data_IF_228187977415
#
_entry.id   IF_228187977415
#
_cell.length_a   1.000
_cell.length_b   1.000
_cell.length_c   1.000
_cell.angle_alpha   90.00
_cell.angle_beta   90.00
_cell.angle_gamma   90.00
#
_symmetry.space_group_name_H-M   'P 1'
#
loop_
_entity.id
_entity.type
_entity.pdbx_description
1 polymer ?
#
# COMPACT_ATOMS: atom_id res chain seq x y z
N UNK A 1 -24.95 -0.69 16.40
CA UNK A 1 -25.24 -0.94 15.00
C UNK A 1 -26.24 -2.52 16.26
N UNK A 2 -27.34 -3.17 15.67
CA UNK A 2 -27.20 -4.19 16.23
C UNK A 2 -26.70 -5.42 15.44
N UNK A 3 -26.11 -6.30 15.81
CA UNK A 3 -25.59 -7.71 15.07
C UNK A 3 -26.26 -8.13 14.65
N UNK A 4 -26.36 -8.29 13.01
CA UNK A 4 -27.14 -8.98 12.18
C UNK A 4 -26.03 -10.45 12.21
N UNK A 5 -26.65 -11.71 12.65
CA UNK A 5 -25.21 -13.15 11.98
C UNK A 5 -25.41 -13.11 10.99
N UNK A 6 -26.35 -13.25 9.84
CA UNK A 6 -26.24 -12.93 8.42
C UNK A 6 -25.37 -11.92 7.71
N UNK A 7 -24.91 -10.92 8.33
CA UNK A 7 -23.87 -9.82 7.88
C UNK A 7 -22.74 -9.76 9.02
N UNK A 8 -21.63 -10.80 8.27
CA UNK A 8 -20.44 -10.73 9.17
C UNK A 8 -19.50 -9.59 8.41
N UNK A 9 -19.13 -8.75 9.65
CA UNK A 9 -18.39 -7.51 8.81
C UNK A 9 -16.69 -7.86 8.99
N UNK A 10 -16.22 -6.97 8.31
CA UNK A 10 -14.93 -6.86 7.92
C UNK A 10 -13.90 -7.10 8.97
N UNK A 11 -14.28 -6.16 10.22
CA UNK A 11 -13.25 -6.37 11.03
C UNK A 11 -13.50 -7.65 12.45
N UNK A 12 -14.39 -9.16 11.90
CA UNK A 12 -14.34 -9.91 12.33
C UNK A 12 -13.46 -10.96 11.78
N UNK A 13 -12.74 -10.36 10.51
CA UNK A 13 -11.76 -11.02 9.84
C UNK A 13 -10.03 -11.10 10.47
N UNK A 14 -9.93 -9.95 11.90
CA UNK A 14 -8.64 -9.70 11.87
C UNK A 14 -8.82 -10.42 13.30
N UNK A 15 -7.86 -11.52 13.86
CA UNK A 15 -8.11 -12.72 14.85
C UNK A 15 -6.36 -12.24 15.57
N UNK A 16 -5.93 -13.18 16.66
CA UNK A 16 -4.99 -13.37 16.99
C UNK A 16 -4.65 -14.78 16.90
N UNK A 17 -5.31 -15.48 16.15
CA UNK A 17 -4.69 -16.94 15.25
C UNK A 17 -3.84 -16.84 14.53
N UNK A 18 -3.00 -17.62 14.37
CA UNK A 18 -2.23 -17.51 13.28
C UNK A 18 -2.68 -17.66 11.89
N UNK A 19 -2.44 -17.11 11.19
CA UNK A 19 -2.85 -16.60 9.68
C UNK A 19 -1.85 -16.58 8.13
N UNK A 20 -1.71 -17.39 7.21
CA UNK A 20 -1.01 -17.04 6.17
C UNK A 20 -0.95 -15.29 5.58
N UNK A 21 -2.04 -14.73 6.07
CA UNK A 21 -2.55 -12.89 5.86
C UNK A 21 -1.83 -12.53 7.42
N UNK A 22 -0.97 -11.88 7.22
CA UNK A 22 -1.08 -10.42 8.83
C UNK A 22 -1.25 -9.12 8.11
N UNK A 23 -1.53 -8.68 9.28
CA UNK A 23 -1.84 -6.76 9.28
C UNK A 23 -1.04 -5.97 10.43
N UNK A 24 -0.23 -5.09 10.44
CA UNK A 24 0.52 -4.48 11.01
C UNK A 24 0.67 -3.25 10.90
N UNK A 25 0.62 -2.55 12.13
CA UNK A 25 0.25 -0.80 12.17
C UNK A 25 1.79 -0.58 12.57
N UNK A 26 2.10 0.23 11.61
CA UNK A 26 2.63 1.53 11.18
C UNK A 26 3.02 2.64 11.64
N UNK A 27 2.50 3.22 12.62
CA UNK A 27 2.04 5.07 12.53
C UNK A 27 3.36 5.84 12.43
N UNK A 28 4.15 5.87 11.56
CA UNK A 28 4.76 6.52 11.10
C UNK A 28 4.29 8.39 10.97
N UNK A 29 5.60 9.07 11.61
CA UNK A 29 4.68 10.28 10.70
C UNK A 29 6.04 11.77 11.11
N UNK A 30 7.23 11.32 11.12
CA UNK A 30 8.41 12.63 12.02
C UNK A 30 9.03 12.82 10.75
N UNK A 31 9.06 12.08 9.41
CA UNK A 31 10.02 12.45 8.57
C UNK A 31 8.72 12.78 7.26
N UNK A 32 7.56 12.94 7.58
CA UNK A 32 6.60 13.47 6.25
C UNK A 32 7.10 14.97 6.20
N UNK A 33 7.11 15.73 4.62
CA UNK A 33 7.13 16.69 4.21
C UNK A 33 6.44 18.00 5.25
N UNK A 34 5.24 17.35 4.90
CA UNK A 34 3.83 18.09 5.29
C UNK A 34 3.41 17.73 6.54
N UNK A 35 3.38 18.84 7.63
CA UNK A 35 2.78 18.54 8.97
C UNK A 35 1.51 17.61 8.63
N UNK A 36 1.58 16.18 9.77
CA UNK A 36 0.08 15.42 9.24
C UNK A 36 0.10 14.44 10.85
N UNK A 37 -0.72 13.70 11.05
CA UNK A 37 -1.18 13.26 12.03
C UNK A 37 -1.49 11.65 11.26
N UNK A 38 -1.08 11.35 10.42
CA UNK A 38 -1.31 9.78 9.51
C UNK A 38 -0.74 8.93 10.74
N UNK A 39 -0.23 8.85 11.38
CA UNK A 39 0.07 8.24 12.81
C UNK A 39 -1.01 7.56 13.31
N UNK A 40 -2.48 8.24 13.53
CA UNK A 40 -3.88 7.87 13.67
C UNK A 40 -4.78 6.81 12.66
N UNK A 41 -3.74 6.78 11.57
CA UNK A 41 -4.70 6.03 10.51
C UNK A 41 -4.94 4.83 10.48
N UNK A 42 -4.06 3.75 11.05
CA UNK A 42 -4.06 2.34 11.25
C UNK A 42 -5.23 2.00 12.03
N UNK A 43 -5.22 2.35 13.34
CA UNK A 43 -6.49 2.51 14.18
C UNK A 43 -7.72 3.08 13.55
N UNK A 44 -7.59 3.85 12.82
CA UNK A 44 -8.83 4.72 11.79
C UNK A 44 -9.56 3.18 10.76
N UNK A 45 -8.72 2.76 9.77
CA UNK A 45 -8.86 2.23 9.05
C UNK A 45 -9.36 1.00 9.42
N UNK A 46 -8.59 -0.02 10.67
CA UNK A 46 -9.10 -0.92 11.59
C UNK A 46 -10.97 -1.10 11.80
N UNK A 47 -11.21 0.17 12.43
CA UNK A 47 -12.74 1.24 13.09
C UNK A 47 -13.04 0.83 11.72
N UNK A 48 -12.77 1.32 10.49
CA UNK A 48 -13.70 1.41 9.70
C UNK A 48 -14.22 -0.06 8.53
N UNK A 49 -13.27 -1.16 8.96
CA UNK A 49 -13.46 -2.17 8.50
C UNK A 49 -15.22 -2.50 8.90
N UNK A 50 -15.61 -2.40 10.33
CA UNK A 50 -16.86 -2.58 11.08
C UNK A 50 -18.21 -2.07 9.89
N UNK A 51 -17.79 -1.22 9.11
CA UNK A 51 -19.20 -0.23 7.75
C UNK A 51 -19.29 -1.67 7.12
N UNK A 52 -18.12 -2.40 6.33
CA UNK A 52 -18.16 -3.16 5.70
C UNK A 52 -18.49 -4.42 5.56
N UNK A 53 -18.79 -5.60 4.40
CA UNK A 53 -19.02 -6.55 4.91
C UNK A 53 -18.19 -7.42 4.38
N UNK A 54 -18.13 -8.89 4.66
CA UNK A 54 -17.34 -10.06 4.26
C UNK A 54 -17.40 -10.11 3.02
N UNK A 55 -18.50 -10.31 2.49
CA UNK A 55 -19.12 -10.70 0.55
C UNK A 55 -18.63 -9.77 -0.21
N UNK A 56 -17.89 -10.68 -1.10
CA UNK A 56 -17.29 -9.81 -2.42
C UNK A 56 -18.56 -10.48 -3.27
N UNK A 57 -19.29 -9.41 -4.11
CA UNK A 57 -20.14 -9.79 -5.06
C UNK A 57 -19.46 -10.18 -6.46
N UNK A 58 -18.63 -8.91 -6.70
CA UNK A 58 -17.68 -9.56 -8.16
C UNK A 58 -17.86 -11.18 -8.22
N UNK A 59 -17.09 -11.66 -6.69
CA UNK A 59 -16.59 -12.83 -7.25
C UNK A 59 -17.56 -13.79 -6.73
N UNK A 60 -18.45 -13.37 -6.28
CA UNK A 60 -19.47 -14.25 -5.35
C UNK A 60 -19.23 -15.55 -4.20
N UNK A 61 -17.89 -14.49 -3.69
CA UNK A 61 -17.28 -15.25 -2.51
C UNK A 61 -17.98 -14.56 -1.12
N UNK A 62 -17.81 -15.48 -0.03
CA UNK A 62 -17.56 -14.93 1.12
C UNK A 62 -16.25 -15.08 1.60
N UNK A 63 -15.44 -13.83 1.90
CA UNK A 63 -13.90 -13.82 2.25
C UNK A 63 -13.90 -13.86 4.15
N UNK A 64 -14.82 -14.39 4.80
CA UNK A 64 -15.41 -14.74 5.85
C UNK A 64 -14.40 -16.23 6.35
N UNK A 65 -14.20 -17.09 5.41
CA UNK A 65 -13.55 -18.46 6.05
C UNK A 65 -11.80 -18.03 5.60
N UNK A 66 -11.71 -16.48 5.78
CA UNK A 66 -9.78 -16.50 5.72
C UNK A 66 -10.13 -15.25 6.58
N UNK A 67 -9.01 -15.54 7.26
CA UNK A 67 -8.53 -14.64 8.47
C UNK A 67 -7.55 -13.92 8.62
N UNK A 68 -6.75 -12.63 9.08
CA UNK A 68 -5.67 -11.87 9.18
C UNK A 68 -5.43 -12.34 10.03
N UNK A 69 -4.11 -12.26 10.82
CA UNK A 69 -3.43 -12.20 11.94
C UNK A 69 -2.83 -10.99 12.63
N UNK A 70 -3.17 -10.55 13.57
CA UNK A 70 -2.94 -8.89 14.43
C UNK A 70 -1.47 -8.99 14.20
N UNK A 71 -0.71 -8.49 13.74
CA UNK A 71 0.63 -8.92 14.40
C UNK A 71 0.80 -7.57 14.66
N UNK A 72 -0.28 -6.63 15.45
CA UNK A 72 0.04 -5.66 16.53
C UNK A 72 0.52 -4.27 15.93
N UNK A 73 1.36 -3.10 16.30
CA UNK A 73 2.00 -2.48 16.55
C UNK A 73 3.67 -2.25 16.24
N UNK A 74 4.25 -1.16 15.32
CA UNK A 74 5.01 -0.74 15.61
C UNK A 74 5.09 0.93 16.53
N UNK A 75 5.93 0.65 18.18
CA UNK A 75 5.87 1.40 18.49
C UNK A 75 6.36 3.04 18.10
N UNK A 76 7.66 2.98 18.10
CA UNK A 76 8.57 3.81 17.47
C UNK A 76 9.02 3.48 15.48
N UNK A 77 8.25 3.72 14.89
CA UNK A 77 8.74 3.09 13.53
C UNK A 77 9.51 4.41 12.70
N UNK A 78 9.36 5.79 13.67
CA UNK A 78 10.11 6.88 13.01
C UNK A 78 11.68 6.51 13.56
N UNK A 79 12.14 6.21 14.78
CA UNK A 79 12.94 6.13 15.40
C UNK A 79 13.92 4.79 15.87
N UNK A 80 13.04 3.58 14.95
CA UNK A 80 13.97 2.74 15.10
C UNK A 80 12.65 1.27 13.59
N UNK A 81 13.63 2.18 12.32
CA UNK A 81 12.91 1.11 11.32
C UNK A 81 13.73 0.21 11.31
N UNK A 82 14.48 -0.53 11.72
CA UNK A 82 15.00 -2.06 12.28
C UNK A 82 14.41 -2.95 12.88
N UNK A 83 13.33 -2.44 13.65
CA UNK A 83 12.54 -2.81 14.40
C UNK A 83 11.60 -3.27 13.57
N UNK A 84 10.82 -2.83 12.69
CA UNK A 84 10.20 -2.80 11.92
C UNK A 84 10.19 -3.52 10.55
N UNK A 85 11.88 -3.80 10.39
CA UNK A 85 12.22 -4.74 9.39
C UNK A 85 12.48 -6.33 9.97
N UNK A 86 12.60 -6.19 10.75
CA UNK A 86 13.00 -7.31 11.87
C UNK A 86 11.88 -8.01 12.11
N UNK A 87 10.73 -7.33 12.64
CA UNK A 87 9.14 -7.76 12.72
C UNK A 87 8.90 -8.51 11.83
N UNK A 88 8.36 -7.73 10.69
CA UNK A 88 8.09 -7.92 9.01
C UNK A 88 8.75 -9.62 8.53
N UNK A 89 10.35 -9.52 9.06
CA UNK A 89 11.52 -10.93 7.95
C UNK A 89 10.89 -12.02 9.23
N UNK A 90 10.76 -11.36 10.53
CA UNK A 90 10.38 -12.66 10.92
C UNK A 90 8.48 -13.41 11.27
N UNK A 91 7.63 -12.35 10.70
CA UNK A 91 6.38 -12.89 10.94
C UNK A 91 5.98 -14.12 9.79
N UNK A 92 6.82 -14.27 8.90
CA UNK A 92 6.68 -15.04 7.82
C UNK A 92 5.38 -15.75 6.91
N UNK A 93 4.71 -14.43 6.46
CA UNK A 93 3.38 -14.20 5.76
C UNK A 93 3.55 -14.10 4.86
N UNK A 94 2.49 -15.04 4.26
CA UNK A 94 2.55 -15.17 2.73
C UNK A 94 2.04 -13.97 1.94
N UNK A 95 1.72 -12.58 2.66
CA UNK A 95 0.88 -11.53 2.07
C UNK A 95 0.70 -10.57 3.85
N UNK A 96 1.58 -9.67 3.74
CA UNK A 96 1.35 -8.66 4.67
C UNK A 96 1.08 -7.74 4.09
N UNK A 97 0.00 -7.26 4.98
CA UNK A 97 -0.64 -5.87 4.81
C UNK A 97 -0.41 -4.80 6.05
N UNK A 98 0.55 -3.74 5.73
CA UNK A 98 1.17 -2.82 6.44
C UNK A 98 0.41 -1.44 6.25
N UNK A 99 -0.64 -1.01 7.45
CA UNK A 99 -1.04 -0.35 7.62
C UNK A 99 -0.18 1.14 8.18
N UNK A 100 -0.02 1.82 7.25
CA UNK A 100 0.91 3.05 7.55
C UNK A 100 0.49 4.38 8.55
N UNK A 101 1.33 5.26 8.47
CA UNK A 101 1.24 6.27 8.28
C UNK A 101 2.29 7.19 7.34
N UNK A 102 2.88 7.92 7.54
CA UNK A 102 3.29 8.36 5.98
C UNK A 102 4.02 7.39 5.26
N UNK A 103 4.60 7.91 3.73
CA UNK A 103 5.23 6.79 3.02
C UNK A 103 6.24 6.76 3.41
N UNK A 104 7.12 7.28 4.11
CA UNK A 104 8.09 7.01 4.29
C UNK A 104 8.44 5.20 5.70
N UNK A 105 7.54 4.19 5.78
CA UNK A 105 7.43 3.76 6.09
C UNK A 105 7.75 2.17 5.23
N UNK A 106 7.18 2.66 3.33
CA UNK A 106 7.72 1.74 2.87
C UNK A 106 8.92 0.95 2.57
N UNK A 107 10.21 1.93 3.16
CA UNK A 107 10.88 1.50 2.57
C UNK A 107 11.66 0.19 4.03
N UNK A 108 11.22 0.40 5.23
CA UNK A 108 11.68 -0.53 6.03
C UNK A 108 10.51 -1.79 6.01
N UNK A 109 8.94 -1.64 5.64
CA UNK A 109 8.71 -2.76 5.44
C UNK A 109 8.60 -3.66 3.84
N UNK A 110 9.15 -3.03 2.86
CA UNK A 110 9.75 -3.33 1.72
C UNK A 110 11.00 -4.18 1.98
N UNK A 111 11.73 -3.86 2.96
CA UNK A 111 13.14 -4.58 3.46
C UNK A 111 13.23 -5.47 4.01
N UNK A 112 11.81 -5.73 5.16
CA UNK A 112 11.16 -6.76 5.78
C UNK A 112 10.89 -7.88 5.10
N UNK A 113 9.60 -7.56 4.42
CA UNK A 113 9.09 -8.29 3.28
C UNK A 113 10.21 -8.93 2.14
N UNK A 114 11.13 -8.29 1.78
CA UNK A 114 12.09 -8.95 0.78
C UNK A 114 13.11 -10.09 1.73
N UNK A 115 13.54 -9.69 2.88
CA UNK A 115 14.35 -10.55 3.53
C UNK A 115 16.58 -10.66 2.76
N UNK A 116 16.02 -11.59 2.41
CA UNK A 116 17.35 -11.77 1.45
C UNK A 116 17.62 -12.11 0.18
N UNK A 117 16.37 -11.58 0.09
CA UNK A 117 16.37 -11.46 -1.71
C UNK A 117 16.06 -10.31 -2.24
N UNK A 118 16.59 -9.08 -1.90
CA UNK A 118 16.46 -7.60 -2.70
C UNK A 118 16.93 -7.67 -3.45
N UNK A 119 18.42 -8.35 -4.04
CA UNK A 119 18.91 -8.13 -5.42
C UNK A 119 17.92 -8.54 -6.79
N UNK A 120 16.13 -9.71 -6.73
CA UNK A 120 15.76 -9.95 -6.93
C UNK A 120 14.35 -9.40 -7.07
N UNK A 121 14.17 -8.93 -5.91
CA UNK A 121 13.39 -8.30 -5.61
C UNK A 121 12.27 -6.87 -6.56
N UNK A 122 11.39 -7.00 -6.57
CA UNK A 122 10.58 -5.86 -7.45
C UNK A 122 9.54 -5.12 -6.63
N UNK A 123 9.74 -3.67 -6.29
CA UNK A 123 9.21 -2.73 -6.00
C UNK A 123 7.70 -2.14 -7.47
N UNK A 124 6.45 -2.13 -6.80
CA UNK A 124 5.52 -1.47 -7.60
C UNK A 124 5.08 -0.65 -6.63
N UNK A 125 5.06 0.62 -7.04
CA UNK A 125 4.19 1.57 -6.65
C UNK A 125 3.11 2.34 -7.22
N UNK A 126 1.96 2.54 -6.35
CA UNK A 126 0.98 3.10 -7.14
C UNK A 126 0.49 4.71 -6.02
N UNK A 127 1.66 5.68 -7.04
CA UNK A 127 1.63 6.77 -6.49
C UNK A 127 1.92 8.35 -7.44
N UNK A 128 1.74 9.28 -7.30
CA UNK A 128 1.93 10.29 -8.09
C UNK A 128 3.29 10.90 -8.00
N UNK A 129 4.06 10.44 -7.26
CA UNK A 129 5.45 10.64 -7.05
C UNK A 129 6.55 9.72 -7.24
N UNK A 130 7.89 10.21 -7.55
CA UNK A 130 8.86 9.32 -7.79
C UNK A 130 9.15 8.79 -6.44
N UNK A 131 9.23 9.36 -5.47
CA UNK A 131 9.83 8.79 -4.19
C UNK A 131 11.35 9.05 -4.50
N UNK A 132 12.20 9.44 -5.02
CA UNK A 132 13.53 9.57 -5.39
C UNK A 132 14.24 10.61 -4.46
N UNK A 133 13.63 11.64 -3.48
CA UNK A 133 14.18 13.04 -2.62
C UNK A 133 15.32 12.41 -2.21
N UNK A 134 16.70 12.85 -2.09
CA UNK A 134 17.77 12.54 -0.96
C UNK A 134 17.34 13.28 -0.07
N UNK A 135 17.91 12.49 1.10
CA UNK A 135 17.56 12.21 2.58
C UNK A 135 16.85 11.14 3.17
N UNK A 136 16.28 11.68 4.49
CA UNK A 136 15.28 10.86 4.48
C UNK A 136 13.71 11.56 5.09
N UNK A 137 13.04 11.07 4.14
CA UNK A 137 11.41 11.64 4.23
C UNK A 137 10.67 10.67 3.90
N UNK A 138 9.21 11.24 4.00
CA UNK A 138 8.04 10.01 3.21
C UNK A 138 8.04 10.26 1.83
N UNK A 139 9.13 11.50 0.87
CA UNK A 139 9.42 11.51 -0.26
C UNK A 139 10.38 10.70 -0.58
N UNK A 140 11.39 9.70 0.38
CA UNK A 140 12.30 8.89 -0.29
C UNK A 140 12.62 7.69 -0.34
N UNK A 141 11.09 6.78 0.19
CA UNK A 141 11.61 5.34 0.03
C UNK A 141 12.01 4.83 -1.13
N UNK A 142 12.02 5.04 -1.81
CA UNK A 142 12.35 4.58 -3.47
C UNK A 142 13.57 4.80 -3.90
N UNK A 143 14.30 5.81 -3.39
CA UNK A 143 15.68 6.21 -3.33
C UNK A 143 16.69 5.43 -2.36
N UNK A 144 15.83 4.96 -1.57
CA UNK A 144 16.48 4.34 -0.08
C UNK A 144 16.40 2.91 -0.07
N UNK A 145 15.49 2.18 -1.43
CA UNK A 145 15.43 1.18 -1.23
C UNK A 145 16.49 0.62 -2.41
N UNK A 146 16.94 1.96 -3.89
CA UNK A 146 18.20 1.61 -4.89
C UNK A 146 19.22 1.61 -3.94
N UNK A 147 19.51 2.66 -2.77
CA UNK A 147 20.87 2.82 -1.87
C UNK A 147 21.10 1.63 -1.13
N UNK A 148 20.02 1.13 -0.43
CA UNK A 148 20.09 -0.06 -0.27
C UNK A 148 20.64 -1.40 -0.76
N UNK A 149 20.25 -1.59 -2.55
CA UNK A 149 20.55 -2.62 -3.04
C UNK A 149 19.58 -2.80 -4.33
N UNK A 150 18.19 -2.67 -4.12
CA UNK A 150 17.11 -3.08 -4.94
C UNK A 150 17.42 -2.49 -6.68
N UNK A 151 17.02 -3.19 -6.95
CA UNK A 151 17.41 -2.76 -8.79
C UNK A 151 16.95 -2.08 -8.82
N UNK A 152 17.11 -1.02 -10.24
CA UNK A 152 15.92 0.17 -10.18
C UNK A 152 15.18 -0.76 -11.58
N UNK A 153 15.76 -1.21 -12.37
CA UNK A 153 14.90 -2.08 -13.02
C UNK A 153 13.82 -2.66 -13.19
N UNK A 154 14.03 -3.24 -11.66
CA UNK A 154 12.80 -3.96 -10.87
C UNK A 154 11.64 -2.86 -10.36
N UNK A 155 11.68 -1.56 -10.70
CA UNK A 155 11.16 -0.71 -9.91
C UNK A 155 9.64 -0.55 -11.50
N UNK A 156 8.46 -0.39 -10.80
CA UNK A 156 7.27 -0.05 -11.28
C UNK A 156 6.66 1.01 -10.77
N UNK A 157 6.78 2.45 -11.41
CA UNK A 157 5.63 3.37 -11.04
C UNK A 157 4.29 3.48 -11.48
N UNK A 158 3.50 3.23 -10.73
CA UNK A 158 1.77 3.31 -11.59
C UNK A 158 1.48 4.51 -11.17
N UNK A 159 1.06 5.88 -12.03
CA UNK A 159 0.22 6.86 -11.56
C UNK A 159 0.53 8.05 -11.64
N UNK A 160 2.13 7.97 -11.78
CA UNK A 160 3.43 9.32 -11.85
C UNK A 160 2.13 10.11 -12.40
N UNK A 161 1.84 11.72 -11.65
CA UNK A 161 0.87 12.31 -12.51
C UNK A 161 1.77 13.77 -12.42
N UNK A 162 1.07 14.33 -13.39
CA UNK A 162 1.68 15.95 -14.46
C UNK A 162 1.65 16.50 -12.99
N UNK A 163 3.40 17.66 -13.40
CA UNK A 163 3.29 18.84 -12.20
C UNK A 163 3.56 18.20 -10.82
N UNK A 164 3.38 16.84 -10.31
CA UNK A 164 4.01 16.49 -9.11
C UNK A 164 5.70 16.17 -8.64
N UNK A 165 6.20 16.35 -9.97
CA UNK A 165 7.55 15.89 -9.79
C UNK A 165 8.31 17.05 -10.26
N UNK A 166 9.63 17.34 -10.10
CA UNK A 166 11.01 17.35 -10.61
C UNK A 166 11.02 17.20 -11.57
N UNK A 167 11.74 17.71 -12.83
CA UNK A 167 12.71 17.57 -14.14
C UNK A 167 13.73 16.74 -13.21
N UNK A 168 14.49 17.00 -12.23
CA UNK A 168 15.42 16.48 -11.81
C UNK A 168 15.45 14.72 -11.38
N UNK A 169 14.14 14.58 -10.90
CA UNK A 169 13.87 13.50 -10.46
C UNK A 169 13.19 12.54 -11.27
N UNK A 170 12.78 13.33 -12.24
CA UNK A 170 11.85 12.68 -13.50
C UNK A 170 13.47 12.03 -14.42
N UNK A 171 14.29 13.03 -14.56
CA UNK A 171 15.47 12.48 -15.48
C UNK A 171 16.42 11.35 -14.76
N UNK A 172 15.93 11.66 -13.21
CA UNK A 172 17.09 10.57 -12.30
C UNK A 172 16.05 8.56 -12.69
N UNK A 173 15.08 9.28 -12.34
CA UNK A 173 14.25 8.08 -12.75
C UNK A 173 14.70 7.35 -14.00
N UNK A 174 14.73 8.24 -15.03
CA UNK A 174 14.58 7.58 -16.49
C UNK A 174 15.85 6.71 -16.58
N UNK A 175 17.25 7.60 -15.96
CA UNK A 175 18.50 7.28 -16.13
C UNK A 175 19.19 6.18 -15.60
N UNK A 176 18.06 6.03 -14.17
CA UNK A 176 18.33 4.70 -13.65
C UNK A 176 17.67 3.24 -13.97
N UNK A 177 16.67 3.77 -14.75
CA UNK A 177 15.79 2.59 -15.91
C UNK A 177 14.48 2.27 -15.31
N UNK A 178 14.13 3.08 -14.26
CA UNK A 178 12.86 2.50 -13.92
C UNK A 178 11.80 2.94 -14.59
N UNK A 179 11.02 2.13 -14.33
CA UNK A 179 9.54 1.81 -14.98
C UNK A 179 8.51 2.48 -15.02
N UNK A 180 8.14 3.39 -15.63
CA UNK A 180 7.30 4.35 -15.14
C UNK A 180 5.96 4.31 -16.26
N UNK A 181 4.50 3.55 -15.92
CA UNK A 181 3.50 3.89 -16.46
C UNK A 181 2.59 5.28 -15.29
N UNK A 182 2.76 6.23 -16.25
CA UNK A 182 2.09 7.69 -16.12
C UNK A 182 0.92 7.91 -16.16
N UNK A 183 0.29 8.77 -15.08
CA UNK A 183 -1.65 9.05 -15.12
C UNK A 183 -1.72 8.73 -16.49
N UNK A 184 -1.23 9.36 -17.21
CA UNK A 184 -1.75 9.95 -19.30
C UNK A 184 -1.64 8.37 -19.48
N UNK A 185 -1.17 7.67 -19.32
CA UNK A 185 -0.31 6.44 -20.11
C UNK A 185 -1.52 5.14 -19.51
N UNK A 186 -1.43 5.21 -18.23
CA UNK A 186 -2.71 4.36 -17.32
C UNK A 186 -4.19 4.77 -17.49
N UNK A 187 -4.38 6.30 -18.38
CA UNK A 187 -5.40 6.41 -18.94
C UNK A 187 -5.89 5.49 -20.20
N UNK A 188 -4.88 5.18 -20.88
CA UNK A 188 -5.28 4.94 -21.91
C UNK A 188 -4.84 3.31 -21.97
N UNK A 189 -4.06 2.60 -21.20
CA UNK A 189 -4.30 1.08 -20.64
C UNK A 189 -4.55 0.50 -19.63
N UNK A 190 -5.27 1.31 -19.35
CA UNK A 190 -6.46 0.41 -18.26
C UNK A 190 -5.89 0.35 -16.63
N UNK A 191 -6.17 0.23 -15.41
CA UNK A 191 -5.30 -0.51 -13.91
C UNK A 191 -5.11 -1.57 -14.69
N UNK A 192 -6.26 -2.55 -14.95
CA UNK A 192 -5.77 -3.91 -15.36
C UNK A 192 -4.24 -4.37 -15.67
N UNK A 193 -3.95 -3.06 -16.74
CA UNK A 193 -2.79 -4.12 -17.63
C UNK A 193 -1.67 -3.35 -17.18
N UNK A 194 -1.98 -2.15 -16.59
CA UNK A 194 -0.85 -1.54 -15.59
C UNK A 194 -0.33 -2.73 -14.66
N UNK A 195 -1.53 -3.23 -13.95
CA UNK A 195 -1.09 -4.19 -13.10
C UNK A 195 -0.29 -5.29 -13.39
N UNK A 196 -0.80 -5.83 -14.54
CA UNK A 196 -0.31 -7.08 -15.28
C UNK A 196 0.98 -6.83 -16.00
N UNK A 197 1.12 -5.59 -16.59
CA UNK A 197 2.86 -4.92 -16.86
C UNK A 197 3.73 -5.17 -15.80
N UNK A 198 3.20 -4.54 -14.28
CA UNK A 198 4.03 -4.35 -13.43
C UNK A 198 4.37 -5.74 -13.20
N UNK A 199 3.45 -6.50 -12.51
CA UNK A 199 3.77 -8.06 -12.78
C UNK A 199 4.24 -9.05 -13.21
N UNK A 200 4.36 -8.69 -14.62
CA UNK A 200 5.21 -9.39 -15.39
C UNK A 200 6.60 -9.89 -15.80
N UNK A 201 7.05 -10.66 -15.92
CA UNK A 201 8.29 -11.23 -15.54
C UNK A 201 9.12 -11.14 -14.13
N UNK A 202 8.27 -11.17 -13.06
CA UNK A 202 9.08 -10.98 -11.69
C UNK A 202 9.54 -12.28 -11.28
N UNK A 203 11.28 -12.28 -10.67
CA UNK A 203 11.62 -13.38 -10.75
C UNK A 203 11.23 -13.23 -9.04
N UNK A 204 11.92 -12.65 -8.53
CA UNK A 204 11.56 -12.48 -6.90
C UNK A 204 10.09 -12.00 -6.44
N UNK A 205 10.52 -11.78 -4.99
CA UNK A 205 9.39 -11.44 -3.98
C UNK A 205 9.08 -9.94 -4.59
N UNK A 206 7.79 -9.64 -4.81
CA UNK A 206 7.15 -8.23 -4.87
C UNK A 206 6.14 -7.78 -3.57
N UNK A 207 6.60 -6.64 -3.47
CA UNK A 207 6.24 -5.52 -2.65
C UNK A 207 5.49 -4.25 -3.10
N UNK A 208 4.20 -4.39 -2.57
CA UNK A 208 3.23 -2.98 -3.57
C UNK A 208 3.07 -2.24 -2.67
N UNK A 209 3.56 -0.98 -2.63
CA UNK A 209 3.45 0.47 -2.02
C UNK A 209 2.02 1.25 -2.37
N UNK A 210 1.30 1.34 -1.57
CA UNK A 210 -0.21 1.99 -1.90
C UNK A 210 0.03 3.46 -1.41
N UNK A 211 0.75 4.64 -2.00
CA UNK A 211 0.06 6.04 -1.51
C UNK A 211 -1.00 6.56 -2.08
N UNK A 212 -2.06 6.51 -1.21
CA UNK A 212 -3.24 7.34 -1.64
C UNK A 212 -3.46 7.99 -2.25
N UNK A 213 -2.09 9.13 -2.70
CA UNK A 213 -2.38 10.26 -3.17
C UNK A 213 -2.24 10.33 -5.08
N UNK A 214 -1.91 8.74 -5.03
CA UNK A 214 -2.58 8.05 -6.53
C UNK A 214 -3.72 8.92 -7.18
N UNK A 215 -4.36 8.54 -6.38
CA UNK A 215 -5.94 9.00 -6.13
C UNK A 215 -6.34 10.52 -6.17
N UNK A 216 -7.49 10.92 -7.63
CA UNK A 216 -8.01 12.20 -7.53
C UNK A 216 -8.34 12.56 -5.74
N UNK A 217 -7.83 13.73 -5.72
CA UNK A 217 -8.19 14.82 -4.67
C UNK A 217 -9.53 14.83 -3.84
N UNK A 218 -10.27 14.62 -4.63
CA UNK A 218 -11.56 14.58 -4.72
C UNK A 218 -12.00 12.92 -4.18
N UNK A 219 -11.40 12.31 -3.95
CA UNK A 219 -11.24 11.04 -3.65
C UNK A 219 -10.82 10.84 -2.37
N UNK A 220 -9.65 11.33 -1.74
CA UNK A 220 -8.92 11.04 -1.08
C UNK A 220 -8.59 12.61 -0.26
N UNK A 221 -9.44 13.42 0.10
CA UNK A 221 -9.17 14.26 0.63
C UNK A 221 -8.48 14.76 1.79
N UNK A 222 -8.04 13.75 2.66
CA UNK A 222 -7.43 13.52 3.70
C UNK A 222 -5.86 13.13 3.45
N UNK A 223 -5.20 12.81 2.43
CA UNK A 223 -4.42 12.72 2.06
C UNK A 223 -3.73 14.15 1.38
N UNK A 224 -2.70 14.63 2.42
CA UNK A 224 -2.02 15.61 2.12
C UNK A 224 -1.28 16.64 0.88
N UNK A 225 -1.30 15.22 -0.13
CA UNK A 225 -0.26 15.42 -1.40
C UNK A 225 -1.10 15.00 -2.60
N UNK A 226 -2.51 14.72 -2.43
CA UNK A 226 -3.11 14.32 -3.77
C UNK A 226 -3.77 15.54 -4.25
N UNK A 227 -3.35 15.43 -5.50
CA UNK A 227 -3.83 16.51 -6.84
C UNK A 227 -5.30 16.03 -7.60
N UNK A 228 -5.86 17.52 -7.59
CA UNK A 228 -7.00 16.85 -9.20
C UNK A 228 -5.96 16.42 -10.32
N UNK A 229 -6.96 14.83 -10.26
CA UNK A 229 -6.69 14.33 -11.62
C UNK A 229 -6.08 12.82 -11.74
N UNK A 230 -5.84 12.70 -11.08
CA UNK A 230 -5.48 10.99 -9.93
C UNK A 230 -6.59 9.98 -10.83
N UNK A 231 -6.36 8.97 -9.94
CA UNK A 231 -7.32 7.02 -10.26
C UNK A 231 -8.60 7.64 -9.44
N UNK A 232 -9.65 6.77 -10.17
CA UNK A 232 -10.60 6.69 -8.94
C UNK A 232 -10.59 5.83 -7.65
N UNK A 233 -11.46 5.72 -7.04
CA UNK A 233 -11.61 4.88 -5.90
C UNK A 233 -12.07 3.24 -6.69
N UNK A 234 -12.66 3.23 -7.49
CA UNK A 234 -12.57 1.90 -8.00
C UNK A 234 -11.65 1.24 -8.62
N UNK A 235 -11.02 2.24 -9.64
CA UNK A 235 -9.33 1.76 -9.95
C UNK A 235 -8.28 1.04 -8.89
N UNK A 236 -8.30 1.69 -7.95
CA UNK A 236 -7.17 1.73 -6.85
C UNK A 236 -7.81 0.33 -6.25
N UNK A 237 -8.43 0.11 -5.71
CA UNK A 237 -9.26 -1.11 -5.32
C UNK A 237 -9.52 -2.37 -6.30
N UNK A 238 -9.43 -2.04 -7.31
CA UNK A 238 -9.54 -3.10 -8.16
C UNK A 238 -7.74 -3.58 -8.32
N UNK A 239 -6.56 -2.24 -8.17
CA UNK A 239 -5.21 -2.77 -8.26
C UNK A 239 -4.98 -3.51 -7.32
N UNK A 240 -5.43 -3.26 -6.06
CA UNK A 240 -5.14 -3.45 -4.91
C UNK A 240 -5.70 -5.02 -4.76
N UNK A 241 -6.71 -5.89 -5.34
CA UNK A 241 -6.58 -7.08 -5.60
C UNK A 241 -6.18 -7.79 -6.53
N UNK A 242 -5.86 -6.88 -7.58
CA UNK A 242 -5.54 -8.12 -8.66
C UNK A 242 -4.15 -7.98 -8.35
N UNK A 243 -3.26 -6.91 -7.92
CA UNK A 243 -1.50 -7.61 -7.23
C UNK A 243 -1.42 -8.42 -5.78
N UNK A 244 -2.32 -7.91 -5.53
CA UNK A 244 -2.67 -9.03 -4.41
C UNK A 244 -3.01 -10.49 -4.29
N UNK A 245 -3.54 -10.97 -5.89
CA UNK A 245 -3.70 -12.02 -6.16
C UNK A 245 -2.52 -13.02 -6.76
N UNK A 246 -1.55 -12.31 -7.04
CA UNK A 246 -0.06 -12.72 -7.39
C UNK A 246 0.52 -13.58 -6.01
N UNK A 247 0.90 -14.78 -6.15
CA UNK A 247 1.70 -15.40 -5.31
C UNK A 247 3.08 -14.39 -5.17
N UNK A 248 3.47 -13.78 -6.01
CA UNK A 248 4.52 -13.10 -5.67
C UNK A 248 4.44 -12.16 -4.81
N UNK A 249 3.30 -11.60 -4.39
CA UNK A 249 3.31 -10.50 -3.62
C UNK A 249 3.38 -10.74 -3.02
N UNK A 250 4.17 -10.25 -1.85
CA UNK A 250 4.71 -10.97 -0.54
C UNK A 250 4.15 -9.47 1.20
N UNK A 251 4.09 -8.81 0.57
CA UNK A 251 3.71 -7.49 1.64
C UNK A 251 3.30 -6.36 0.21
N UNK A 252 2.01 -5.47 0.97
CA UNK A 252 1.64 -4.41 0.51
C UNK A 252 1.17 -3.53 1.87
N UNK A 253 1.27 -2.12 1.55
CA UNK A 253 0.86 -1.27 2.35
C UNK A 253 -0.11 -0.34 2.11
N UNK A 254 -0.81 0.52 2.44
CA UNK A 254 -1.30 1.55 2.68
C UNK A 254 -0.89 3.10 3.38
N UNK A 255 -0.29 4.31 2.58
CA UNK A 255 -0.01 5.06 3.27
C UNK A 255 -0.69 6.12 2.46
N UNK A 256 -0.29 7.45 3.54
CA UNK A 256 -0.39 8.95 3.17
C UNK A 256 -2.02 9.08 3.22
N UNK A 257 -2.62 8.80 4.64
CA UNK A 257 -3.82 9.07 4.79
C UNK A 257 -3.40 9.69 6.09
N UNK A 258 -4.17 10.97 6.23
CA UNK A 258 -4.18 11.46 7.78
C UNK A 258 -5.64 11.84 8.39
N UNK A 259 -6.20 10.81 8.68
CA UNK A 259 -7.21 10.17 9.56
C UNK A 259 -8.03 11.27 10.18
N UNK A 260 -7.52 12.19 10.69
CA UNK A 260 -7.82 13.63 11.87
C UNK A 260 -8.08 14.13 10.82
N UNK A 261 -7.83 14.88 9.53
CA UNK A 261 -8.18 15.57 7.96
C UNK A 261 -9.03 15.41 7.21
N UNK A 262 -10.05 13.82 7.53
CA UNK A 262 -10.78 13.58 6.73
C UNK A 262 -12.21 13.86 6.90
N UNK A 263 -12.56 13.97 5.54
CA UNK A 263 -14.17 14.42 5.42
C UNK A 263 -15.42 14.02 6.64
N UNK A 264 -16.33 14.43 7.27
CA UNK A 264 -17.11 14.15 8.26
C UNK A 264 -17.56 12.45 7.19
N UNK A 265 -17.93 12.21 6.55
CA UNK A 265 -18.16 11.03 5.86
C UNK A 265 -16.57 9.92 6.21
N UNK A 266 -15.71 9.89 6.39
CA UNK A 266 -14.49 9.80 6.53
C UNK A 266 -14.05 8.85 5.40
N UNK A 267 -14.46 9.05 4.21
CA UNK A 267 -14.02 8.55 2.36
C UNK A 267 -12.63 8.00 2.54
N UNK A 268 -12.14 8.97 3.09
CA UNK A 268 -10.46 8.42 2.92
C UNK A 268 -10.32 7.07 3.26
N UNK A 269 -10.62 7.14 4.79
CA UNK A 269 -9.90 6.17 5.63
C UNK A 269 -11.14 4.91 5.24
N UNK A 270 -12.09 5.02 5.00
CA UNK A 270 -13.00 4.30 4.34
C UNK A 270 -12.28 3.37 3.03
N UNK A 271 -11.81 4.08 2.38
CA UNK A 271 -11.47 3.65 0.79
C UNK A 271 -10.05 2.18 1.53
N UNK A 272 -9.26 2.84 2.74
CA UNK A 272 -8.13 2.23 3.03
C UNK A 272 -8.85 0.83 3.98
N UNK A 273 -9.94 0.98 4.53
CA UNK A 273 -10.90 -0.46 5.16
C UNK A 273 -11.13 -1.09 3.35
N UNK A 274 -11.45 -0.55 2.43
CA UNK A 274 -12.02 -1.50 1.02
C UNK A 274 -10.44 -1.74 0.76
N UNK A 275 -9.58 -0.95 1.02
CA UNK A 275 -8.43 -1.25 0.32
C UNK A 275 -7.56 -2.99 0.83
N UNK A 276 -7.45 -3.20 2.22
CA UNK A 276 -7.60 -4.55 3.14
C UNK A 276 -8.47 -5.22 2.57
N UNK A 277 -10.06 -5.37 2.37
CA UNK A 277 -10.45 -6.18 2.14
C UNK A 277 -10.43 -6.68 0.34
N UNK A 278 -9.82 -5.96 -0.43
CA UNK A 278 -9.95 -6.26 -1.62
C UNK A 278 -8.41 -6.64 -1.83
N UNK A 279 -7.40 -6.62 -1.08
CA UNK A 279 -6.43 -7.39 -1.03
C UNK A 279 -6.49 -8.92 -0.02
N UNK A 280 -7.45 -8.87 0.51
CA UNK A 280 -7.41 -10.34 0.88
C UNK A 280 -8.23 -11.20 0.38
N UNK A 281 -9.83 -10.34 -0.50
CA UNK A 281 -10.15 -11.07 -1.75
C UNK A 281 -9.24 -11.37 -2.96
N UNK A 282 -8.29 -10.21 -3.24
CA UNK A 282 -7.05 -11.37 -3.97
C UNK A 282 -6.50 -11.98 -3.77
N UNK A 283 -5.97 -12.61 -2.35
CA UNK A 283 -4.87 -13.29 -1.79
C UNK A 283 -6.15 -14.71 -2.07
N UNK A 284 -6.67 -14.69 -1.79
CA UNK A 284 -7.95 -16.10 -2.19
C UNK A 284 -8.28 -16.12 -3.23
N UNK A 285 -7.75 -15.63 -4.49
CA UNK A 285 -7.61 -15.69 -5.51
C UNK A 285 -6.16 -16.71 -6.26
N UNK A 286 -5.01 -16.13 -5.48
CA UNK A 286 -4.10 -17.19 -5.46
C UNK A 286 -4.45 -19.09 -5.58
N UNK A 287 -3.75 -19.42 -6.90
CA UNK A 287 -3.35 -20.86 -7.00
C UNK A 287 -2.65 -21.41 -6.59
#
# INVERSE_FOLDING_TARGET
MSEDPKWPRGSSLITTSPSPVGILDIPARKTSITETSAHLTPKAIREALARYSTFSYSTYDDISGTSIEDLGEIADPDGNEQETISRIASADKELLIALGGDNSITYAAALGAFKEDLSTARLITLDAHHDLRDGISNGSPVRRLIDAGLNPKNIFQIGINDFSNSFEYASLAKDLGINVISRNTLATIGIQEACNIALKDAEGPVFVDIDVDVCDRSVVPACPAAAPGGISAFELRQAARILAASPKVVGMDITEIDASKDTEDQRTVRLGALLVLEMLAGFRLRS
#
